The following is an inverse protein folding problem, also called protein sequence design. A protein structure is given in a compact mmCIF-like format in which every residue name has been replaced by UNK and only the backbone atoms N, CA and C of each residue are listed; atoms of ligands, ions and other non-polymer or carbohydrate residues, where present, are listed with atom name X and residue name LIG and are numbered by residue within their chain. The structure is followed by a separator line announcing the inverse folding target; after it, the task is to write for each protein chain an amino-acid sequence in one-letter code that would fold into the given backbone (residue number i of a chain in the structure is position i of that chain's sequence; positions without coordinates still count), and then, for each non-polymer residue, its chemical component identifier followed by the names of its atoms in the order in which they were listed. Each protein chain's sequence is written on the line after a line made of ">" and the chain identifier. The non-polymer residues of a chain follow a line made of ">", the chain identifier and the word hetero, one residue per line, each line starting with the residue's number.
data_IF_882054000570
#
_entry.id   IF_882054000570
#
_cell.length_a   1.000
_cell.length_b   1.000
_cell.length_c   1.000
_cell.angle_alpha   90.00
_cell.angle_beta   90.00
_cell.angle_gamma   90.00
#
_symmetry.space_group_name_H-M   'P 1'
#
loop_
_entity.id
_entity.type
_entity.pdbx_description
1 polymer ?
#
# COMPACT_ATOMS: atom_id res chain seq x y z
N UNK A 1 0.21 -14.78 9.43
CA UNK A 1 0.76 -14.88 8.35
C UNK A 1 2.28 -14.13 8.54
N UNK A 2 3.25 -13.77 9.24
CA UNK A 2 3.67 -12.53 8.98
C UNK A 2 4.02 -11.84 7.56
N UNK A 3 3.62 -10.03 7.44
CA UNK A 3 4.31 -9.35 6.36
C UNK A 3 5.71 -9.49 6.19
N UNK A 4 6.03 -10.18 4.72
CA UNK A 4 7.29 -10.30 4.21
C UNK A 4 7.72 -9.71 2.76
N UNK A 5 8.91 -9.27 2.14
CA UNK A 5 9.27 -8.74 1.13
C UNK A 5 8.28 -9.94 0.12
N UNK A 6 8.04 -10.78 0.27
CA UNK A 6 7.94 -12.35 -0.54
C UNK A 6 6.40 -11.78 -0.81
N UNK A 7 5.28 -12.06 0.35
CA UNK A 7 4.06 -12.18 0.23
C UNK A 7 3.52 -10.54 0.34
N UNK A 8 3.58 -9.60 0.62
CA UNK A 8 3.13 -8.53 0.88
C UNK A 8 1.69 -7.81 -0.27
N UNK A 9 2.21 -8.63 -1.41
CA UNK A 9 1.86 -8.44 -2.52
C UNK A 9 0.10 -9.33 -2.49
N UNK A 10 -0.13 -9.96 -1.05
CA UNK A 10 -1.53 -10.76 -1.15
C UNK A 10 -1.49 -10.81 0.08
N UNK A 11 -1.26 -9.79 0.78
CA UNK A 11 -2.01 -9.49 2.17
C UNK A 11 -2.58 -8.67 2.57
N UNK A 12 -3.43 -8.23 3.52
CA UNK A 12 -4.07 -7.29 3.64
C UNK A 12 -3.08 -5.52 3.95
N UNK A 13 -3.42 -4.68 2.95
CA UNK A 13 -2.47 -3.61 3.32
C UNK A 13 -2.92 -2.45 4.13
N UNK A 14 -4.62 -2.59 4.34
CA UNK A 14 -5.20 -1.59 5.21
C UNK A 14 -4.73 -2.07 6.81
N UNK A 15 -4.32 -0.54 7.46
CA UNK A 15 -3.83 -0.52 8.78
C UNK A 15 -2.32 -0.99 8.39
N UNK A 16 -1.74 -0.92 7.75
CA UNK A 16 -0.49 -0.56 7.51
C UNK A 16 0.34 0.71 7.38
N UNK A 17 1.35 0.85 8.24
CA UNK A 17 1.77 2.47 7.87
C UNK A 17 2.36 2.16 6.05
N UNK A 18 2.61 3.93 5.09
CA UNK A 18 2.97 3.71 4.38
C UNK A 18 3.78 5.34 3.97
N UNK A 19 4.30 5.19 3.00
CA UNK A 19 5.38 6.16 2.72
C UNK A 19 4.99 5.95 1.02
N UNK A 20 5.23 7.06 0.51
CA UNK A 20 4.65 7.26 -0.88
C UNK A 20 6.31 7.31 -1.61
N UNK A 21 6.93 6.92 -2.20
CA UNK A 21 8.54 6.98 -2.81
C UNK A 21 8.67 7.79 -3.74
N UNK A 22 7.80 7.57 -5.00
CA UNK A 22 7.42 8.14 -5.96
C UNK A 22 6.30 7.88 -6.74
N UNK A 23 5.97 8.71 -7.45
CA UNK A 23 4.67 9.23 -8.17
C UNK A 23 4.81 10.35 -9.15
N UNK A 24 3.94 10.49 -10.30
CA UNK A 24 3.85 11.30 -11.32
C UNK A 24 3.78 12.69 -10.51
N UNK A 25 2.41 13.13 -9.81
CA UNK A 25 2.12 14.01 -9.03
C UNK A 25 3.52 14.14 -7.86
N UNK A 26 4.44 14.85 -7.95
CA UNK A 26 5.36 15.27 -7.22
C UNK A 26 5.17 15.97 -5.48
N UNK A 27 4.18 16.36 -5.55
CA UNK A 27 3.21 16.32 -4.44
C UNK A 27 2.84 15.51 -3.55
N UNK A 28 2.65 14.61 -3.79
CA UNK A 28 2.72 13.32 -3.07
C UNK A 28 3.64 12.50 -3.06
N UNK A 29 4.98 12.78 -3.50
CA UNK A 29 6.03 11.91 -2.97
C UNK A 29 6.73 12.58 -1.34
N UNK A 30 6.65 11.63 -0.82
CA UNK A 30 7.66 11.67 0.87
C UNK A 30 5.67 11.99 1.48
N UNK A 31 4.55 11.64 0.96
CA UNK A 31 3.19 11.51 1.76
C UNK A 31 3.57 10.40 2.70
N UNK A 32 3.27 10.18 4.07
CA UNK A 32 3.32 9.69 5.18
C UNK A 32 1.74 9.49 5.67
N UNK A 33 1.37 8.37 6.24
CA UNK A 33 0.13 7.93 7.21
C UNK A 33 0.12 6.21 7.05
N UNK A 34 -1.48 6.29 7.07
CA UNK A 34 -1.77 5.08 7.63
C UNK A 34 -2.84 4.76 6.15
N UNK A 35 -2.77 3.35 5.80
CA UNK A 35 -3.68 2.46 4.79
C UNK A 35 -4.61 2.40 5.64
N UNK A 36 -6.17 3.66 4.85
CA UNK A 36 -7.42 3.19 5.94
C UNK A 36 -8.69 2.63 4.77
N UNK A 37 -8.24 2.28 4.04
CA UNK A 37 -8.79 2.02 2.55
C UNK A 37 -8.11 1.54 0.90
N UNK A 38 -8.72 0.23 0.71
CA UNK A 38 -8.09 0.12 -0.30
C UNK A 38 -9.47 -0.69 -1.41
N UNK A 39 -9.28 -0.35 -2.78
CA UNK A 39 -10.08 -1.03 -4.01
C UNK A 39 -8.98 -1.46 -5.06
N UNK A 40 -9.72 -1.73 -5.97
CA UNK A 40 -9.37 -2.78 -7.29
C UNK A 40 -7.67 -1.80 -7.62
N UNK A 41 -8.30 -0.03 -7.78
CA UNK A 41 -7.02 0.51 -8.16
C UNK A 41 -6.29 1.81 -7.27
N UNK A 42 -7.50 1.86 -5.81
CA UNK A 42 -6.53 2.73 -5.15
C UNK A 42 -6.45 2.21 -3.76
N UNK A 43 -5.28 3.45 -3.51
CA UNK A 43 -5.13 3.15 -1.78
C UNK A 43 -6.11 4.54 -0.97
N UNK A 44 -6.28 4.71 0.18
CA UNK A 44 -6.65 5.68 0.99
C UNK A 44 -5.77 5.83 1.87
N UNK A 45 -5.02 6.82 2.31
CA UNK A 45 -3.93 6.91 3.28
C UNK A 45 -4.96 8.36 3.91
N UNK A 46 -4.31 7.93 5.12
CA UNK A 46 -4.76 8.92 6.87
C UNK A 46 -3.58 9.59 6.82
N UNK A 47 -3.25 10.85 6.68
CA UNK A 47 -1.77 11.59 6.60
C UNK A 47 -1.99 11.69 8.93
N UNK A 48 -0.78 11.96 9.18
CA UNK A 48 -0.85 12.15 10.54
C UNK A 48 -1.62 13.83 10.91
N UNK A 49 -2.41 14.65 9.95
CA UNK A 49 -2.74 15.35 9.74
C UNK A 49 -4.14 14.93 9.69
N UNK A 50 -4.80 13.93 9.70
CA UNK A 50 -6.05 13.06 9.38
C UNK A 50 -7.11 13.80 8.31
N UNK A 51 -5.71 13.82 7.64
CA UNK A 51 -6.95 14.36 5.67
C UNK A 51 -6.37 12.88 5.08
N UNK A 52 -7.69 12.72 4.39
CA UNK A 52 -7.64 11.57 3.57
C UNK A 52 -7.16 11.60 2.09
N UNK A 53 -6.16 10.72 1.62
CA UNK A 53 -5.49 11.27 0.22
C UNK A 53 -6.09 9.56 -0.12
N UNK A 54 -6.42 10.10 -1.49
CA UNK A 54 -6.28 9.04 -2.63
C UNK A 54 -5.67 9.10 -3.96
N UNK A 55 -4.78 7.92 -3.67
CA UNK A 55 -3.92 7.81 -4.57
C UNK A 55 -4.36 6.54 -5.89
N UNK A 56 -3.47 6.58 -6.52
CA UNK A 56 -3.39 5.11 -7.84
C UNK A 56 -2.64 4.42 -7.60
N UNK A 57 -2.95 3.42 -7.50
CA UNK A 57 -1.81 2.41 -7.42
C UNK A 57 -1.11 1.95 -8.48
N UNK A 58 -1.48 2.18 -9.66
CA UNK A 58 -0.61 1.84 -10.78
C UNK A 58 0.73 2.83 -10.94
N UNK A 59 0.62 3.92 -10.58
CA UNK A 59 2.10 4.97 -10.81
C UNK A 59 2.56 5.43 -9.13
N UNK A 60 2.40 4.61 -8.39
CA UNK A 60 3.05 5.00 -7.28
C UNK A 60 4.20 3.74 -6.87
N UNK A 61 4.91 3.81 -6.40
CA UNK A 61 5.95 3.00 -5.64
C UNK A 61 5.67 3.21 -4.30
N UNK A 62 5.35 2.91 -3.23
CA UNK A 62 5.02 2.68 -1.98
C UNK A 62 6.12 1.49 -1.09
N UNK A 63 6.38 2.28 0.10
CA UNK A 63 7.13 1.64 1.08
C UNK A 63 6.18 1.71 2.27
N UNK A 64 5.43 -0.09 3.04
CA UNK A 64 5.03 -0.33 3.80
C UNK A 64 5.60 -1.10 5.00
N UNK A 65 5.07 -0.19 6.24
CA UNK A 65 6.10 -1.16 7.16
C UNK A 65 4.94 -1.65 7.82
N UNK A 66 5.60 -3.29 8.08
CA UNK A 66 4.90 -4.19 8.97
C UNK A 66 4.69 -3.48 10.39
N UNK A 67 3.97 -4.38 11.01
CA UNK A 67 3.69 -4.13 12.63
C UNK A 67 5.25 -4.91 13.08
N UNK A 68 5.88 -5.69 12.29
CA UNK A 68 7.01 -5.96 12.91
C UNK A 68 8.19 -5.60 12.92
N UNK A 69 7.98 -3.58 12.10
CA UNK A 69 9.48 -3.35 12.20
C UNK A 69 9.81 -3.47 10.23
N UNK A 70 9.31 -4.48 9.80
CA UNK A 70 10.17 -4.62 8.40
C UNK A 70 9.39 -3.76 7.20
N UNK A 71 10.51 -3.20 6.73
CA UNK A 71 10.31 -2.43 5.51
C UNK A 71 10.18 -2.78 4.09
N UNK A 72 9.03 -2.98 3.53
CA UNK A 72 8.65 -3.53 1.86
C UNK A 72 8.36 -1.94 1.03
N UNK A 73 9.23 -2.51 0.17
CA UNK A 73 9.25 -1.50 -1.29
C UNK A 73 8.23 -2.13 -1.91
N UNK A 74 7.13 -1.28 -2.71
CA UNK A 74 6.78 -2.28 -3.48
C UNK A 74 6.32 -1.37 -4.76
N UNK A 75 6.35 -1.67 -6.30
CA UNK A 75 5.57 -0.90 -7.05
C UNK A 75 4.10 -1.21 -7.17
N UNK A 76 3.10 -0.34 -7.13
CA UNK A 76 1.67 -0.37 -7.06
C UNK A 76 1.33 -1.21 -7.80
N UNK A 77 1.73 -0.74 -9.21
CA UNK A 77 1.12 -1.65 -10.52
C UNK A 77 1.46 -3.13 -9.73
N UNK A 78 2.09 -3.71 -9.20
CA UNK A 78 1.80 -5.11 -8.45
C UNK A 78 0.94 -5.39 -7.45
N UNK A 79 0.17 -4.22 -7.37
CA UNK A 79 -0.85 -3.68 -6.10
C UNK A 79 -2.66 -3.72 -7.18
N UNK A 80 -2.82 -4.45 -7.95
CA UNK A 80 -3.72 -3.82 -8.82
C UNK A 80 -4.34 -5.05 -8.51
N UNK A 81 -5.68 -5.34 -8.32
CA UNK A 81 -6.74 -6.07 -7.62
C UNK A 81 -7.23 -5.74 -6.48
N UNK A 82 -8.29 -5.86 -6.22
CA UNK A 82 -8.95 -5.92 -4.66
C UNK A 82 -8.39 -7.09 -3.52
N UNK A 83 -8.43 -6.59 -2.53
CA UNK A 83 -7.93 -7.28 -1.32
C UNK A 83 -8.10 -9.12 -1.44
N UNK A 84 -8.92 -9.20 -1.93
CA UNK A 84 -10.00 -10.69 -1.72
C UNK A 84 -9.55 -11.52 -3.11
N UNK A 85 -9.55 -10.63 -4.51
CA UNK A 85 -8.90 -11.06 -5.49
C UNK A 85 -7.39 -11.54 -5.30
N UNK A 86 -6.76 -10.77 -4.67
CA UNK A 86 -5.15 -10.86 -4.04
C UNK A 86 -4.67 -12.21 -3.08
N UNK A 87 -5.85 -12.03 -2.15
CA UNK A 87 -5.58 -13.35 -1.17
C UNK A 87 -5.89 -14.64 -1.90
N UNK A 88 -6.68 -14.59 -2.68
CA UNK A 88 -6.73 -16.27 -3.09
C UNK A 88 -5.42 -16.39 -3.94
N UNK A 89 -4.56 -15.48 -4.44
CA UNK A 89 -3.55 -16.44 -5.12
C UNK A 89 -2.38 -16.87 -4.39
N UNK A 90 -2.86 -16.81 -2.92
CA UNK A 90 -1.67 -17.53 -2.21
C UNK A 90 -2.07 -18.99 -1.64
N UNK A 91 -3.40 -19.33 -1.97
CA UNK A 91 -4.03 -20.55 -1.94
C UNK A 91 -3.75 -21.59 -2.99
N UNK A 92 -3.20 -20.72 -4.04
CA UNK A 92 -2.82 -22.27 -5.09
C UNK A 92 -1.17 -22.23 -5.32
#
# INVERSE_FOLDING_TARGET
>A
MKHSKRNIYYHELIGLDVEVLEYPDTKLVGLKGRVVNETLKTLVIETDRKRLIRVLKEHGTFRFSTPSGVEVTVRGIRLIGRPEDRLKKIMR
#
